data_IF_658052246236
#
_entry.id   IF_658052246236
#
_cell.length_a   1.000
_cell.length_b   1.000
_cell.length_c   1.000
_cell.angle_alpha   90.00
_cell.angle_beta   90.00
_cell.angle_gamma   90.00
#
_symmetry.space_group_name_H-M   'P 1'
#
loop_
_entity.id
_entity.type
_entity.pdbx_description
1 polymer ?
#
# COMPACT_ATOMS: atom_id res chain seq x y z
N UNK A 1 34.35 -23.79 -18.58
CA UNK A 1 34.46 -23.55 -17.09
C UNK A 1 32.38 -22.75 -16.79
N UNK A 2 32.15 -23.65 -16.45
CA UNK A 2 30.63 -23.39 -16.07
C UNK A 2 30.53 -23.39 -14.84
N UNK A 3 29.31 -22.28 -14.18
CA UNK A 3 28.54 -21.76 -13.33
C UNK A 3 29.25 -21.34 -12.11
N UNK A 4 29.92 -19.70 -12.42
CA UNK A 4 30.36 -19.14 -10.96
C UNK A 4 29.06 -18.15 -11.14
N UNK A 5 28.19 -17.80 -11.86
CA UNK A 5 27.60 -16.38 -11.85
C UNK A 5 25.92 -16.90 -11.15
N UNK A 6 25.69 -17.94 -10.18
CA UNK A 6 24.47 -18.72 -9.73
C UNK A 6 24.59 -18.57 -8.42
N UNK A 7 25.97 -18.68 -7.68
CA UNK A 7 26.32 -18.66 -6.28
C UNK A 7 26.45 -17.13 -5.46
N UNK A 8 26.96 -16.38 -6.96
CA UNK A 8 27.08 -15.02 -6.06
C UNK A 8 25.64 -14.52 -6.28
N UNK A 9 24.90 -14.77 -7.07
CA UNK A 9 23.22 -14.44 -7.43
C UNK A 9 22.52 -14.94 -6.09
N UNK A 10 22.59 -16.23 -5.21
CA UNK A 10 22.14 -16.56 -4.09
C UNK A 10 22.23 -15.58 -2.67
N UNK A 11 23.67 -15.69 -2.70
CA UNK A 11 24.15 -15.02 -1.29
C UNK A 11 23.86 -13.83 -1.29
N UNK A 12 23.88 -13.26 -2.18
CA UNK A 12 23.78 -11.59 -2.37
C UNK A 12 22.01 -11.34 -2.15
N UNK A 13 21.16 -12.37 -2.55
CA UNK A 13 19.69 -11.56 -2.36
C UNK A 13 19.81 -12.48 -0.85
N UNK A 14 20.65 -13.37 -0.22
CA UNK A 14 20.13 -13.65 0.92
C UNK A 14 20.70 -12.72 2.27
N UNK A 15 21.97 -11.74 1.26
CA UNK A 15 21.82 -10.10 1.55
C UNK A 15 21.03 -9.63 1.95
N UNK A 16 20.74 -9.28 0.96
CA UNK A 16 19.09 -8.37 0.46
C UNK A 16 18.59 -8.42 1.35
N UNK A 17 17.68 -9.85 1.56
CA UNK A 17 17.11 -10.21 2.37
C UNK A 17 17.26 -9.91 3.90
N UNK A 18 18.49 -10.06 4.24
CA UNK A 18 18.77 -10.06 5.79
C UNK A 18 18.82 -8.35 6.06
N UNK A 19 19.33 -7.92 5.60
CA UNK A 19 19.48 -6.08 5.29
C UNK A 19 17.74 -5.63 5.67
N UNK A 20 16.91 -5.90 4.82
CA UNK A 20 15.55 -5.59 4.73
C UNK A 20 14.93 -6.00 6.37
N UNK A 21 14.85 -7.69 6.31
CA UNK A 21 14.71 -8.10 7.68
C UNK A 21 15.06 -7.36 8.85
N UNK A 22 16.42 -6.93 8.81
CA UNK A 22 16.98 -6.58 10.10
C UNK A 22 16.27 -4.76 10.05
N UNK A 23 16.07 -4.48 8.91
CA UNK A 23 15.64 -2.95 9.09
C UNK A 23 14.14 -3.23 9.45
N UNK A 24 13.21 -4.03 9.10
CA UNK A 24 11.75 -4.04 9.74
C UNK A 24 12.01 -4.51 11.04
N UNK A 25 12.67 -4.94 11.91
CA UNK A 25 12.44 -5.11 12.99
C UNK A 25 13.65 -4.14 14.22
N UNK A 26 14.10 -3.37 13.33
CA UNK A 26 14.14 -1.81 14.14
C UNK A 26 13.81 -1.08 14.00
N UNK A 27 12.32 -1.05 13.00
CA UNK A 27 11.29 0.03 12.99
C UNK A 27 10.14 -0.24 12.97
N UNK A 28 9.39 0.30 14.33
CA UNK A 28 8.24 0.69 14.75
C UNK A 28 7.16 0.44 13.57
N UNK A 29 7.10 1.59 12.46
CA UNK A 29 6.50 1.90 11.10
C UNK A 29 6.98 1.09 10.03
N UNK A 30 7.73 -0.06 9.84
CA UNK A 30 8.27 -0.92 8.83
C UNK A 30 7.56 -2.47 9.38
N UNK A 31 7.34 -2.85 10.90
CA UNK A 31 6.52 -3.58 11.66
C UNK A 31 4.97 -3.74 11.07
N UNK A 32 4.46 -2.17 11.01
CA UNK A 32 2.79 -2.14 10.76
C UNK A 32 3.04 -2.51 8.76
N UNK A 33 3.63 -2.61 8.01
CA UNK A 33 4.02 -2.71 6.47
C UNK A 33 4.56 -3.95 6.39
N UNK A 34 4.68 -5.16 7.40
CA UNK A 34 5.18 -6.32 7.17
C UNK A 34 5.12 -7.29 5.62
N UNK A 35 3.54 -7.11 5.70
CA UNK A 35 2.83 -8.22 4.53
C UNK A 35 3.85 -7.34 3.26
N UNK A 36 3.10 -6.07 3.44
CA UNK A 36 3.97 -5.42 2.42
C UNK A 36 5.30 -5.63 1.47
N UNK A 37 6.07 -5.27 2.56
CA UNK A 37 7.07 -5.78 2.51
C UNK A 37 7.84 -7.50 2.33
N UNK A 38 6.90 -8.17 2.87
CA UNK A 38 7.19 -9.67 2.34
C UNK A 38 7.00 -9.65 0.92
N UNK A 39 5.36 -8.93 0.31
CA UNK A 39 5.75 -9.09 -1.33
C UNK A 39 6.39 -8.43 -1.64
N UNK A 40 6.82 -7.45 -1.57
CA UNK A 40 8.10 -6.71 -2.03
C UNK A 40 9.12 -7.40 -2.15
N UNK A 41 9.77 -8.43 -1.24
CA UNK A 41 10.69 -9.82 -1.30
C UNK A 41 10.52 -10.70 -1.93
N UNK A 42 9.87 -11.11 -1.98
CA UNK A 42 8.84 -12.06 -2.96
C UNK A 42 8.81 -11.34 -4.90
N UNK A 43 8.63 -10.71 -4.98
CA UNK A 43 8.02 -10.11 -6.56
C UNK A 43 8.90 -9.24 -6.57
N UNK A 44 9.78 -8.42 -6.38
CA UNK A 44 10.79 -7.59 -6.47
C UNK A 44 12.26 -7.68 -6.64
N UNK A 45 12.36 -8.50 -5.43
CA UNK A 45 14.14 -8.65 -4.69
C UNK A 45 14.75 -9.13 -5.78
N UNK A 46 14.28 -10.08 -6.40
CA UNK A 46 15.30 -10.74 -7.79
C UNK A 46 15.38 -10.18 -8.55
N UNK A 47 15.17 -8.71 -9.23
CA UNK A 47 14.99 -7.90 -10.01
C UNK A 47 15.89 -6.62 -9.89
N UNK A 48 16.33 -6.20 -8.75
CA UNK A 48 17.17 -5.06 -8.32
C UNK A 48 18.08 -5.32 -8.67
N UNK A 49 19.01 -4.36 -9.12
CA UNK A 49 20.44 -4.30 -9.01
C UNK A 49 20.67 -3.99 -8.26
N UNK A 50 21.97 -4.52 -8.13
CA UNK A 50 23.30 -4.62 -6.58
C UNK A 50 23.37 -2.96 -6.19
N UNK A 51 23.47 -2.51 -6.73
CA UNK A 51 24.08 -0.90 -6.64
C UNK A 51 22.45 -0.18 -6.40
N UNK A 52 21.66 -0.34 -6.47
CA UNK A 52 20.25 0.18 -6.12
C UNK A 52 20.00 0.56 -4.47
N UNK A 53 19.34 1.07 -4.12
CA UNK A 53 19.00 1.92 -2.87
C UNK A 53 17.91 0.91 -2.62
N UNK A 54 18.10 -0.09 -1.62
CA UNK A 54 16.37 -0.69 -1.44
C UNK A 54 15.48 -0.18 -0.74
N UNK A 55 16.10 0.84 -0.69
CA UNK A 55 14.91 1.68 0.51
C UNK A 55 14.10 2.78 -0.71
N UNK A 56 14.63 3.44 -1.93
CA UNK A 56 13.92 3.28 -3.06
C UNK A 56 13.11 2.99 -4.15
N UNK A 57 13.67 1.74 -4.07
CA UNK A 57 12.89 0.54 -4.31
C UNK A 57 12.09 0.28 -4.03
N UNK A 58 12.05 0.13 -2.81
CA UNK A 58 10.38 -0.20 -1.69
C UNK A 58 9.55 1.04 -2.26
N UNK A 59 10.24 2.19 -1.38
CA UNK A 59 9.11 3.42 -1.87
C UNK A 59 8.53 3.49 -3.23
N UNK A 60 8.93 3.17 -4.40
CA UNK A 60 8.37 2.75 -5.62
C UNK A 60 7.11 1.32 -5.48
N UNK A 61 8.09 0.98 -5.12
CA UNK A 61 6.84 -0.48 -5.28
C UNK A 61 5.47 0.20 -4.33
N UNK A 62 5.48 0.58 -3.50
CA UNK A 62 4.32 0.79 -2.30
C UNK A 62 4.06 1.91 -2.57
N UNK A 63 4.34 2.90 -3.40
CA UNK A 63 3.43 4.17 -4.58
C UNK A 63 2.24 3.21 -5.16
N UNK A 64 3.40 2.18 -6.11
CA UNK A 64 2.62 1.41 -6.96
C UNK A 64 1.73 0.59 -6.25
N UNK A 65 1.65 -0.03 -5.33
CA UNK A 65 0.66 -0.70 -5.20
C UNK A 65 -0.47 -0.03 -4.22
N UNK A 66 -0.18 1.19 -3.59
CA UNK A 66 -1.38 2.18 -2.86
C UNK A 66 -2.17 2.24 -4.02
N UNK A 67 -1.53 3.19 -5.21
CA UNK A 67 -2.36 3.27 -6.32
C UNK A 67 -3.20 2.13 -7.15
N UNK A 68 -2.70 1.14 -6.98
CA UNK A 68 -3.28 -0.17 -7.52
C UNK A 68 -4.56 -0.74 -6.31
N UNK A 69 -4.29 -0.52 -5.40
CA UNK A 69 -5.26 -0.98 -4.17
C UNK A 69 -6.49 0.12 -4.04
N UNK A 70 -5.73 1.85 -4.13
CA UNK A 70 -7.00 2.97 -4.45
C UNK A 70 -7.59 2.64 -5.80
N UNK A 71 -7.13 2.19 -7.12
CA UNK A 71 -7.98 2.12 -8.34
C UNK A 71 -8.69 0.91 -8.12
N UNK A 72 -8.74 -0.17 -7.65
CA UNK A 72 -9.09 -1.26 -7.39
C UNK A 72 -10.14 -0.78 -6.18
N UNK A 73 -10.21 -0.10 -4.94
CA UNK A 73 -11.39 0.09 -4.06
C UNK A 73 -12.19 0.87 -5.09
N UNK A 74 -11.86 1.94 -5.91
CA UNK A 74 -13.06 2.64 -6.62
C UNK A 74 -13.19 2.04 -7.67
N UNK A 75 -12.95 1.19 -8.26
CA UNK A 75 -13.72 -0.27 -8.94
C UNK A 75 -14.68 -0.38 -8.40
N UNK A 76 -14.02 -1.69 -7.68
CA UNK A 76 -15.31 -2.56 -6.52
C UNK A 76 -16.05 -2.00 -6.30
N UNK A 77 -16.17 -0.26 -5.52
CA UNK A 77 -17.55 0.29 -4.65
C UNK A 77 -17.70 1.41 -5.59
N UNK A 78 -17.56 1.44 -7.11
CA UNK A 78 -17.92 2.52 -7.89
C UNK A 78 -18.47 3.40 -7.42
N UNK A 79 -17.21 3.85 -6.85
CA UNK A 79 -16.34 5.13 -6.38
C UNK A 79 -15.94 5.75 -7.30
N UNK A 80 -16.15 7.31 -7.35
CA UNK A 80 -14.86 8.15 -8.18
C UNK A 80 -13.46 8.49 -7.13
N UNK A 81 -12.38 7.96 -8.19
CA UNK A 81 -11.04 7.77 -7.83
C UNK A 81 -10.56 8.68 -7.59
N UNK A 82 -10.82 10.34 -8.59
CA UNK A 82 -9.92 11.50 -8.15
C UNK A 82 -10.89 11.80 -6.94
N UNK A 83 -11.66 11.70 -6.73
CA UNK A 83 -12.68 12.12 -5.56
C UNK A 83 -12.25 11.32 -4.14
N UNK A 84 -11.94 10.03 -4.31
CA UNK A 84 -11.34 9.32 -3.27
C UNK A 84 -9.70 9.58 -2.86
N UNK A 85 -9.33 9.49 -3.72
CA UNK A 85 -7.57 10.37 -4.20
C UNK A 85 -7.83 11.95 -3.17
N UNK A 86 -8.52 12.43 -3.47
CA UNK A 86 -8.78 13.44 -2.70
C UNK A 86 -9.30 13.15 -1.24
N UNK A 87 -9.33 12.59 -0.79
CA UNK A 87 -9.85 11.77 0.56
C UNK A 87 -9.01 11.00 1.40
N UNK A 88 -8.19 10.35 0.75
CA UNK A 88 -6.85 9.57 0.78
C UNK A 88 -5.18 11.06 1.08
N UNK A 89 -5.72 11.97 0.31
CA UNK A 89 -4.31 13.05 1.06
C UNK A 89 -5.10 13.99 1.42
N UNK A 90 -6.62 13.93 2.32
CA UNK A 90 -6.96 14.78 3.09
C UNK A 90 -6.55 13.97 4.34
N UNK A 91 -6.41 12.56 4.74
CA UNK A 91 -6.16 12.06 6.07
C UNK A 91 -5.05 11.62 5.93
N UNK A 92 -3.92 11.67 5.12
CA UNK A 92 -2.16 11.74 5.04
C UNK A 92 -2.01 13.33 5.72
N UNK A 93 -2.82 14.16 5.46
CA UNK A 93 -2.51 15.68 5.93
C UNK A 93 -2.68 15.70 7.45
N UNK A 94 -4.06 15.18 7.64
CA UNK A 94 -4.51 15.53 8.88
C UNK A 94 -4.35 14.06 10.06
N UNK A 95 -4.61 12.89 9.30
CA UNK A 95 -4.63 11.97 10.38
C UNK A 95 -5.85 11.81 10.93
N UNK A 96 -7.15 12.59 10.26
CA UNK A 96 -8.48 12.79 10.67
C UNK A 96 -9.19 11.98 9.49
N UNK A 97 -10.05 11.18 10.18
CA UNK A 97 -11.39 10.19 9.27
C UNK A 97 -11.73 10.74 8.34
N UNK A 98 -12.33 10.95 7.09
CA UNK A 98 -13.12 11.39 6.35
C UNK A 98 -14.75 11.03 6.88
N UNK A 99 -15.53 12.25 6.92
CA UNK A 99 -16.65 12.29 7.39
C UNK A 99 -17.90 11.32 6.37
N UNK A 100 -19.00 10.95 7.12
CA UNK A 100 -19.42 10.05 6.09
C UNK A 100 -19.98 10.44 4.91
N UNK A 101 -20.38 11.72 5.11
CA UNK A 101 -20.90 12.61 3.77
C UNK A 101 -19.73 12.87 2.87
N UNK A 102 -18.49 13.37 3.32
CA UNK A 102 -17.52 13.31 2.39
C UNK A 102 -17.41 11.82 1.43
N UNK A 103 -17.45 10.68 2.25
CA UNK A 103 -17.45 9.28 1.71
C UNK A 103 -18.67 8.95 0.90
N UNK A 104 -19.71 9.53 1.36
CA UNK A 104 -20.78 9.19 0.36
C UNK A 104 -20.27 10.29 -0.86
N UNK A 105 -19.61 11.23 -1.06
CA UNK A 105 -19.78 11.96 -1.95
C UNK A 105 -18.85 11.53 -3.37
N UNK A 106 -17.85 10.73 -2.82
CA UNK A 106 -17.55 9.70 -3.73
C UNK A 106 -18.07 8.75 -4.04
N UNK A 107 -19.68 8.23 -4.26
CA UNK A 107 -20.27 7.13 -5.07
C UNK A 107 -20.52 8.13 -6.52
N UNK A 108 -20.22 7.01 -7.69
CA UNK A 108 -20.66 7.75 -9.02
C UNK A 108 -22.08 7.74 -8.87
N UNK A 109 -22.90 7.11 -8.02
CA UNK A 109 -24.35 7.30 -8.40
C UNK A 109 -24.89 7.77 -7.22
N UNK A 110 -26.10 8.56 -7.13
CA UNK A 110 -26.93 8.89 -5.56
C UNK A 110 -27.82 7.68 -5.17
N UNK A 111 -27.23 6.95 -3.72
CA UNK A 111 -27.87 5.82 -3.69
C UNK A 111 -29.29 6.53 -2.77
N UNK A 112 -30.81 5.80 -2.63
CA UNK A 112 -31.29 5.52 -1.79
C UNK A 112 -30.88 6.29 -0.41
N UNK A 113 -31.91 6.63 0.07
CA UNK A 113 -31.22 7.00 1.67
C UNK A 113 -31.01 5.55 2.76
N UNK A 114 -31.93 4.50 2.67
CA UNK A 114 -32.13 3.07 3.23
C UNK A 114 -30.26 2.58 2.49
N UNK A 115 -29.87 2.61 1.52
CA UNK A 115 -29.20 2.16 0.67
C UNK A 115 -27.84 2.96 1.17
N UNK A 116 -28.14 4.58 1.81
CA UNK A 116 -26.75 5.32 1.54
C UNK A 116 -25.97 4.94 3.19
N UNK A 117 -27.17 4.51 3.82
CA UNK A 117 -26.47 4.46 5.51
C UNK A 117 -25.75 3.09 5.02
N UNK A 118 -26.33 1.86 4.85
CA UNK A 118 -25.68 0.80 4.56
C UNK A 118 -23.95 0.87 3.57
N UNK A 119 -24.16 0.92 2.73
CA UNK A 119 -22.79 1.67 1.57
C UNK A 119 -22.03 2.39 2.35
N UNK A 120 -22.19 3.60 2.88
CA UNK A 120 -21.39 4.70 3.46
C UNK A 120 -20.94 3.92 4.55
N UNK A 121 -21.68 2.98 5.49
CA UNK A 121 -20.68 2.47 6.58
C UNK A 121 -20.23 1.16 6.17
N UNK A 122 -19.86 0.47 5.11
CA UNK A 122 -19.26 -0.32 4.47
C UNK A 122 -17.97 0.49 3.78
N UNK A 123 -18.09 1.48 3.27
CA UNK A 123 -17.26 2.09 2.78
C UNK A 123 -16.42 3.03 3.49
N UNK A 124 -16.51 3.17 4.78
CA UNK A 124 -15.59 3.88 6.01
C UNK A 124 -14.64 2.82 6.65
N UNK A 125 -15.07 1.25 6.66
CA UNK A 125 -14.36 0.61 6.93
C UNK A 125 -13.88 0.25 5.81
N UNK A 126 -14.14 -0.01 4.83
CA UNK A 126 -13.11 -0.12 3.50
C UNK A 126 -11.98 1.01 3.49
N UNK A 127 -12.16 1.96 3.92
CA UNK A 127 -11.51 3.08 3.65
C UNK A 127 -10.48 3.13 4.94
N UNK A 128 -11.05 2.59 6.30
CA UNK A 128 -10.21 2.35 7.26
C UNK A 128 -8.97 1.76 7.17
N UNK A 129 -9.65 0.47 6.46
CA UNK A 129 -8.90 -0.74 6.17
C UNK A 129 -7.20 -0.26 5.12
N UNK A 130 -8.02 0.05 4.33
CA UNK A 130 -6.64 0.84 3.47
C UNK A 130 -6.12 1.77 3.51
N UNK A 131 -6.56 3.12 4.51
CA UNK A 131 -5.46 3.64 5.21
C UNK A 131 -4.39 3.29 6.31
N UNK A 132 -5.12 2.10 7.26
CA UNK A 132 -4.08 1.50 8.32
C UNK A 132 -3.42 0.52 7.59
N UNK A 133 -3.12 0.39 6.53
CA UNK A 133 -2.69 -0.97 5.16
C UNK A 133 -1.29 0.11 4.50
N UNK A 134 -1.94 1.53 4.01
CA UNK A 134 -1.44 2.38 3.03
C UNK A 134 -0.71 3.49 3.99
N UNK A 135 -1.12 3.95 4.96
CA UNK A 135 -0.94 5.23 5.69
C UNK A 135 -0.31 5.11 6.99
N UNK A 136 -1.10 4.22 7.64
CA UNK A 136 -0.92 4.18 9.45
C UNK A 136 0.65 3.50 8.99
N UNK A 137 1.13 4.40 9.96
CA UNK A 137 2.46 4.12 11.00
C UNK A 137 3.62 4.40 9.92
N UNK A 138 3.58 6.24 9.58
CA UNK A 138 4.89 7.07 9.34
C UNK A 138 4.95 8.05 10.78
#
# INVERSE_FOLDING_TARGET
>A
MRDLHGEESHTEQERKRQVIVNLIGSDPTLLSKKELIEKFMNEHLEGIPTYADVDEEFEYFWKREKREALEKLAQEEKLNPDKLQILVNRYEMSEEMPLREDIADTLQTKPTLLQRKQIVGRLADRFKAFVDTFVGGF
#
